data_IF_263188478115
#
_entry.id   IF_263188478115
#
_cell.length_a   1.000
_cell.length_b   1.000
_cell.length_c   1.000
_cell.angle_alpha   90.00
_cell.angle_beta   90.00
_cell.angle_gamma   90.00
#
_symmetry.space_group_name_H-M   'P 1'
#
loop_
_entity.id
_entity.type
_entity.pdbx_description
1 polymer ?
#
# COMPACT_ATOMS: atom_id res chain seq x y z
N UNK A 1 13.93 -2.90 -33.33
CA UNK A 1 14.27 -1.89 -34.04
C UNK A 1 12.48 -0.66 -34.53
N UNK A 2 12.30 0.37 -34.01
CA UNK A 2 11.21 0.90 -34.26
C UNK A 2 11.26 1.41 -35.83
N UNK A 3 10.21 1.38 -36.39
CA UNK A 3 10.47 2.40 -37.69
C UNK A 3 10.50 3.37 -37.45
N UNK A 4 10.85 4.09 -38.72
CA UNK A 4 11.11 5.72 -38.67
C UNK A 4 9.76 6.63 -38.47
N UNK A 5 8.52 5.71 -39.17
CA UNK A 5 6.94 6.25 -38.77
C UNK A 5 7.22 6.74 -37.37
N UNK A 6 7.55 5.41 -36.24
CA UNK A 6 6.76 5.62 -34.91
C UNK A 6 7.45 6.37 -34.25
N UNK A 7 8.90 7.00 -34.34
CA UNK A 7 9.65 7.92 -33.83
C UNK A 7 8.86 9.46 -34.55
N UNK A 8 8.56 9.48 -35.63
CA UNK A 8 7.85 10.89 -36.21
C UNK A 8 6.53 11.08 -35.19
N UNK A 9 5.77 9.68 -35.86
CA UNK A 9 4.95 10.03 -34.35
C UNK A 9 4.57 10.60 -33.18
N UNK A 10 5.59 9.76 -32.17
CA UNK A 10 5.83 10.01 -30.97
C UNK A 10 6.38 11.43 -30.67
N UNK A 11 7.25 12.02 -31.85
CA UNK A 11 7.80 13.54 -31.90
C UNK A 11 6.39 14.24 -31.68
N UNK A 12 5.98 14.26 -33.38
CA UNK A 12 4.67 14.80 -33.15
C UNK A 12 3.34 14.92 -31.78
N UNK A 13 3.22 13.69 -31.40
CA UNK A 13 2.37 13.88 -30.15
C UNK A 13 3.23 15.02 -28.70
N UNK A 14 4.46 14.71 -29.34
CA UNK A 14 4.91 15.31 -28.13
C UNK A 14 4.91 17.43 -28.12
N UNK A 15 5.39 17.51 -29.43
CA UNK A 15 5.36 18.65 -29.92
C UNK A 15 3.62 19.30 -29.67
N UNK A 16 2.73 18.63 -29.98
CA UNK A 16 1.55 18.90 -29.92
C UNK A 16 0.89 18.99 -28.80
N UNK A 17 1.50 18.37 -27.22
CA UNK A 17 0.90 17.43 -26.07
C UNK A 17 -0.33 17.45 -26.09
N UNK A 18 -0.41 16.02 -26.91
CA UNK A 18 -2.04 15.68 -27.73
C UNK A 18 -2.17 15.02 -25.90
N UNK A 19 -1.81 14.41 -25.14
CA UNK A 19 -2.24 13.99 -24.41
C UNK A 19 -2.65 14.27 -22.89
N UNK A 20 -2.04 15.91 -23.20
CA UNK A 20 -2.16 16.68 -21.34
C UNK A 20 -3.50 16.87 -21.44
N UNK A 21 -3.69 16.87 -20.18
CA UNK A 21 -4.86 16.94 -19.78
C UNK A 21 -5.24 18.56 -19.18
N UNK A 22 -6.19 19.14 -19.37
CA UNK A 22 -6.71 20.22 -19.65
C UNK A 22 -7.93 20.51 -18.34
N UNK A 23 -7.92 22.41 -17.96
CA UNK A 23 -8.80 22.77 -16.98
C UNK A 23 -10.12 23.30 -17.89
N UNK A 24 -10.17 22.56 -18.65
CA UNK A 24 -11.43 22.62 -19.74
C UNK A 24 -12.74 21.43 -18.54
N UNK A 25 -13.61 22.90 -18.00
CA UNK A 25 -14.77 22.53 -17.73
C UNK A 25 -16.17 21.49 -18.57
N UNK A 26 -15.99 21.94 -20.02
CA UNK A 26 -16.86 21.68 -20.72
C UNK A 26 -16.59 20.14 -21.27
N UNK A 27 -16.19 19.79 -20.97
CA UNK A 27 -15.55 17.93 -21.20
C UNK A 27 -15.64 17.22 -20.61
N UNK A 28 -16.27 15.84 -20.49
CA UNK A 28 -16.58 15.05 -19.18
C UNK A 28 -15.00 14.32 -18.90
N UNK A 29 -15.01 14.57 -17.45
CA UNK A 29 -13.95 14.62 -16.91
C UNK A 29 -13.76 12.72 -17.12
N UNK A 30 -12.43 12.26 -16.99
CA UNK A 30 -12.02 10.82 -17.13
C UNK A 30 -10.76 10.83 -16.17
N UNK A 31 -10.57 10.22 -15.24
CA UNK A 31 -9.25 9.89 -14.67
C UNK A 31 -8.89 8.14 -14.59
N UNK A 32 -7.77 8.02 -15.56
CA UNK A 32 -7.34 6.85 -15.73
C UNK A 32 -5.56 6.63 -14.26
N UNK A 33 -5.94 5.65 -13.52
CA UNK A 33 -5.07 5.79 -13.07
C UNK A 33 -4.14 3.70 -12.75
N UNK A 34 -2.88 3.96 -12.82
CA UNK A 34 -2.26 2.95 -12.77
C UNK A 34 -1.48 2.64 -11.91
N UNK A 35 -0.86 1.62 -11.63
CA UNK A 35 0.45 1.36 -10.05
C UNK A 35 1.54 1.74 -10.31
N UNK A 36 2.00 2.76 -9.63
CA UNK A 36 3.02 2.98 -10.08
C UNK A 36 4.35 2.24 -9.92
N UNK A 37 5.77 2.34 -10.39
CA UNK A 37 6.65 1.69 -10.41
C UNK A 37 7.43 2.41 -9.11
N UNK A 38 8.13 0.84 -8.65
CA UNK A 38 9.20 1.16 -8.02
C UNK A 38 10.84 1.78 -8.97
N UNK A 39 11.67 2.62 -8.49
CA UNK A 39 12.26 2.62 -9.31
C UNK A 39 13.66 2.09 -8.93
N UNK A 40 13.39 0.91 -8.72
CA UNK A 40 14.25 -0.35 -7.87
C UNK A 40 15.38 -1.18 -9.22
N UNK A 41 14.90 -0.63 -10.28
CA UNK A 41 15.78 -1.18 -11.76
C UNK A 41 15.03 -0.99 -13.31
N UNK A 42 14.64 -1.86 -14.01
CA UNK A 42 14.28 -1.91 -15.22
C UNK A 42 12.91 -2.31 -15.18
N UNK A 43 12.15 -1.95 -16.17
CA UNK A 43 10.73 -2.52 -16.42
C UNK A 43 10.86 -4.32 -17.01
N UNK A 44 10.31 -4.60 -16.68
CA UNK A 44 9.76 -5.65 -16.74
C UNK A 44 8.11 -6.27 -17.37
N UNK A 45 7.90 -7.34 -18.14
CA UNK A 45 6.68 -7.76 -19.18
C UNK A 45 5.75 -7.33 -18.26
N UNK A 46 5.37 -7.35 -16.70
CA UNK A 46 4.22 -7.13 -15.82
C UNK A 46 4.22 -5.72 -15.90
N UNK A 47 4.66 -4.59 -16.14
CA UNK A 47 4.79 -3.39 -16.34
C UNK A 47 3.97 -3.05 -17.77
N UNK A 48 4.89 -3.67 -18.58
CA UNK A 48 4.81 -3.45 -20.17
C UNK A 48 2.81 -4.34 -20.34
N UNK A 49 2.69 -5.13 -19.78
CA UNK A 49 0.74 -5.57 -19.23
C UNK A 49 0.16 -4.76 -18.63
N UNK A 50 0.51 -3.87 -18.04
CA UNK A 50 -0.38 -3.35 -16.44
C UNK A 50 -0.68 -1.97 -17.66
N UNK A 51 0.45 -1.12 -17.95
CA UNK A 51 -0.20 0.18 -18.83
C UNK A 51 -0.13 -0.22 -20.62
N UNK A 52 -0.12 -1.15 -20.77
CA UNK A 52 -0.71 -1.33 -22.30
C UNK A 52 -2.54 -0.82 -22.30
N UNK A 53 -2.82 -1.94 -20.79
CA UNK A 53 -4.11 -1.77 -20.53
C UNK A 53 -4.81 -0.37 -20.50
N UNK A 54 -4.40 0.40 -19.41
CA UNK A 54 -4.76 1.52 -19.20
C UNK A 54 -4.84 2.53 -20.07
N UNK A 55 -3.08 2.65 -20.73
CA UNK A 55 -3.21 3.17 -22.01
C UNK A 55 -4.39 2.73 -22.80
N UNK A 56 -4.70 2.33 -23.62
CA UNK A 56 -5.86 1.32 -24.32
C UNK A 56 -6.93 1.96 -23.98
N UNK A 57 -7.57 1.80 -22.50
CA UNK A 57 -8.57 2.43 -21.94
C UNK A 57 -8.30 4.13 -22.50
N UNK A 58 -7.27 4.98 -21.73
CA UNK A 58 -7.31 5.90 -22.31
C UNK A 58 -7.07 6.64 -23.06
N UNK A 59 -7.25 5.85 -24.54
CA UNK A 59 -7.07 6.33 -25.67
C UNK A 59 -8.17 6.23 -26.31
N UNK A 60 -8.92 5.32 -25.94
CA UNK A 60 -10.22 5.36 -25.72
C UNK A 60 -11.07 6.27 -25.56
N UNK A 61 -11.17 6.73 -24.46
CA UNK A 61 -11.58 8.00 -23.90
C UNK A 61 -11.29 9.39 -24.51
N UNK A 62 -10.25 9.87 -24.65
CA UNK A 62 -9.99 10.75 -25.42
C UNK A 62 -10.75 10.65 -26.91
N UNK A 63 -10.45 9.85 -27.61
CA UNK A 63 -10.96 9.69 -29.00
C UNK A 63 -12.81 9.71 -28.77
N UNK A 64 -13.92 9.42 -27.65
CA UNK A 64 -15.12 9.77 -26.74
C UNK A 64 -15.54 11.03 -26.94
N UNK A 65 -13.40 12.20 -26.58
CA UNK A 65 -13.83 13.37 -26.72
C UNK A 65 -13.89 13.62 -24.71
N UNK A 66 -13.67 12.75 -24.00
CA UNK A 66 -13.40 12.41 -22.90
C UNK A 66 -12.11 13.99 -22.49
N UNK A 67 -11.95 14.71 -21.10
CA UNK A 67 -10.84 15.29 -21.12
C UNK A 67 -9.97 14.51 -20.47
N UNK A 68 -9.02 13.01 -20.36
CA UNK A 68 -8.62 12.54 -19.88
C UNK A 68 -7.51 12.78 -18.99
N UNK A 69 -7.28 12.88 -18.10
CA UNK A 69 -6.19 12.60 -16.93
C UNK A 69 -5.50 10.94 -16.66
N UNK A 70 -4.31 10.89 -17.13
CA UNK A 70 -3.34 9.68 -17.50
C UNK A 70 -2.41 10.03 -16.72
N UNK A 71 -2.37 10.14 -15.27
CA UNK A 71 -0.63 10.48 -14.91
C UNK A 71 0.00 9.66 -14.86
N UNK A 72 1.82 9.83 -15.16
CA UNK A 72 2.65 8.52 -14.33
C UNK A 72 3.45 9.17 -13.05
N UNK A 73 3.58 8.29 -12.43
CA UNK A 73 4.66 8.48 -10.83
C UNK A 73 5.40 7.70 -10.78
N UNK A 74 6.14 8.06 -9.78
CA UNK A 74 7.07 6.77 -8.75
C UNK A 74 6.78 7.31 -7.91
N UNK A 75 6.55 5.38 -7.47
CA UNK A 75 6.71 5.35 -5.81
C UNK A 75 8.49 5.22 -5.40
N UNK A 76 9.25 6.13 -4.96
CA UNK A 76 10.40 6.58 -5.25
C UNK A 76 10.81 6.50 -3.83
N UNK A 77 10.11 6.15 -2.80
CA UNK A 77 10.54 6.14 -1.20
C UNK A 77 10.56 4.74 -0.92
N UNK A 78 11.39 4.34 0.17
CA UNK A 78 11.49 2.94 0.65
C UNK A 78 12.61 1.89 0.51
N UNK A 79 12.53 1.24 0.87
CA UNK A 79 13.42 -0.06 1.04
C UNK A 79 13.81 -0.39 -0.48
N UNK A 80 13.23 -0.47 -1.38
CA UNK A 80 13.43 -1.25 -3.02
C UNK A 80 14.67 0.34 -3.30
N UNK A 81 14.36 0.99 -3.21
CA UNK A 81 15.16 2.60 -3.67
C UNK A 81 16.57 2.45 -2.73
N UNK A 82 16.41 2.24 -1.27
CA UNK A 82 17.69 2.14 -0.85
C UNK A 82 18.28 0.66 -1.15
N UNK A 83 17.97 -0.29 -1.05
CA UNK A 83 18.39 -1.51 -1.28
C UNK A 83 18.86 -1.23 -2.69
N UNK A 84 18.70 -0.96 -4.09
CA UNK A 84 19.32 -0.44 -4.98
C UNK A 84 20.25 0.48 -4.85
N UNK A 85 20.15 1.35 -4.13
CA UNK A 85 21.56 2.20 -3.97
C UNK A 85 22.39 1.70 -3.30
N UNK A 86 22.25 0.61 -1.99
CA UNK A 86 23.44 -0.47 -1.01
C UNK A 86 24.14 -1.07 -2.39
N UNK A 87 22.87 -1.99 -3.41
CA UNK A 87 23.76 -2.72 -4.14
C UNK A 87 24.61 -1.95 -4.97
N UNK A 88 24.32 -0.72 -5.69
CA UNK A 88 25.00 -0.13 -6.87
C UNK A 88 26.26 0.60 -5.68
N UNK A 89 26.20 0.87 -4.31
CA UNK A 89 27.15 1.39 -4.15
C UNK A 89 26.95 3.37 -3.71
N UNK A 90 26.03 3.79 -3.79
CA UNK A 90 25.62 4.52 -4.51
C UNK A 90 24.71 5.57 -3.37
N UNK A 91 24.50 6.91 -3.67
CA UNK A 91 23.78 7.46 -2.96
C UNK A 91 22.51 7.50 -3.44
N UNK A 92 21.47 6.92 -2.34
CA UNK A 92 20.09 6.47 -2.79
C UNK A 92 19.29 7.36 -3.33
N UNK A 93 19.22 8.63 -3.48
CA UNK A 93 18.71 9.83 -4.46
C UNK A 93 19.32 9.52 -5.78
N UNK A 94 20.38 10.12 -5.80
CA UNK A 94 21.49 9.82 -7.08
C UNK A 94 21.34 8.70 -7.94
N UNK A 95 20.71 7.51 -7.27
CA UNK A 95 20.48 5.95 -8.32
C UNK A 95 18.84 5.51 -8.42
N UNK A 96 18.35 6.30 -7.44
CA UNK A 96 16.94 6.71 -7.99
C UNK A 96 16.48 7.24 -9.06
N UNK A 97 17.08 8.49 -8.69
CA UNK A 97 16.91 9.65 -10.50
C UNK A 97 17.17 9.34 -11.46
N UNK A 98 18.32 8.50 -11.42
CA UNK A 98 18.83 7.56 -12.89
C UNK A 98 17.72 6.25 -12.91
N UNK A 99 17.55 5.73 -12.58
CA UNK A 99 16.77 4.61 -12.65
C UNK A 99 15.10 5.30 -12.51
N UNK A 100 14.64 6.07 -12.21
CA UNK A 100 13.71 6.83 -13.27
C UNK A 100 14.00 7.84 -14.48
N UNK A 101 14.95 8.06 -14.72
CA UNK A 101 15.13 8.64 -15.71
C UNK A 101 15.28 7.38 -16.88
N UNK A 102 15.85 6.10 -16.54
CA UNK A 102 15.78 5.12 -17.58
C UNK A 102 14.59 4.10 -17.57
N UNK A 103 13.61 4.13 -16.89
CA UNK A 103 12.45 3.87 -16.94
C UNK A 103 11.57 5.01 -17.68
N UNK A 104 11.26 5.71 -17.56
CA UNK A 104 10.53 6.98 -18.37
C UNK A 104 11.25 6.91 -19.82
N UNK A 105 12.06 6.53 -20.05
CA UNK A 105 12.87 6.37 -21.64
C UNK A 105 12.19 5.16 -22.17
N UNK A 106 12.24 4.21 -21.24
CA UNK A 106 11.75 2.94 -21.52
C UNK A 106 9.90 2.99 -22.00
N UNK A 107 9.24 3.78 -20.97
CA UNK A 107 7.77 4.09 -21.44
C UNK A 107 7.38 5.05 -22.36
N UNK A 108 8.41 5.91 -22.49
CA UNK A 108 8.27 6.86 -23.89
C UNK A 108 8.35 6.33 -24.93
N UNK A 109 9.64 5.07 -25.14
CA UNK A 109 9.52 4.26 -26.33
C UNK A 109 8.56 3.35 -26.36
N UNK A 110 8.18 3.30 -25.68
CA UNK A 110 6.35 1.84 -25.80
C UNK A 110 5.41 3.08 -26.29
N UNK A 111 5.33 4.47 -26.36
CA UNK A 111 4.40 5.31 -26.78
C UNK A 111 3.11 5.37 -25.92
N UNK A 112 3.36 4.73 -24.85
CA UNK A 112 2.20 5.29 -23.76
C UNK A 112 1.69 6.62 -23.74
N UNK A 113 0.49 7.09 -23.73
CA UNK A 113 -0.09 8.22 -23.96
C UNK A 113 -0.27 9.11 -22.29
N UNK A 114 0.81 8.76 -21.28
CA UNK A 114 0.78 9.58 -20.30
C UNK A 114 0.83 10.80 -20.40
N UNK A 115 0.27 11.80 -19.67
CA UNK A 115 0.21 13.12 -19.37
C UNK A 115 2.04 13.34 -18.84
N UNK A 116 2.91 13.54 -18.95
CA UNK A 116 4.02 14.10 -18.42
C UNK A 116 4.44 15.05 -17.67
N UNK A 117 3.12 16.14 -18.34
CA UNK A 117 3.47 17.64 -17.48
C UNK A 117 2.94 17.46 -15.85
N UNK A 118 2.36 16.24 -15.55
CA UNK A 118 1.48 15.68 -14.66
C UNK A 118 2.52 14.70 -13.52
N UNK A 119 3.82 14.23 -14.02
CA UNK A 119 4.95 13.44 -13.35
C UNK A 119 4.74 13.45 -12.03
N UNK A 120 4.38 12.52 -11.16
CA UNK A 120 4.95 12.80 -9.58
C UNK A 120 6.31 12.06 -9.34
N UNK A 121 6.74 12.36 -8.03
CA UNK A 121 8.14 11.51 -7.28
C UNK A 121 7.26 11.59 -6.51
N UNK A 122 7.43 10.74 -5.67
CA UNK A 122 7.12 10.40 -4.18
C UNK A 122 8.14 10.53 -3.48
N UNK A 123 9.72 11.03 -3.29
CA UNK A 123 10.46 11.93 -2.85
C UNK A 123 10.50 13.09 -3.19
N UNK A 124 10.04 13.73 -3.73
CA UNK A 124 9.56 15.36 -3.96
C UNK A 124 9.71 15.66 -2.72
N UNK A 125 10.03 16.64 -2.67
CA UNK A 125 9.37 17.63 -1.13
C UNK A 125 8.40 18.37 -1.39
N UNK A 126 7.51 18.99 -2.64
CA UNK A 126 6.74 18.97 -3.12
C UNK A 126 5.44 18.38 -3.14
N UNK A 127 5.53 16.56 -2.98
CA UNK A 127 4.74 15.85 -2.75
C UNK A 127 4.76 15.09 -1.33
N UNK A 128 5.51 15.26 -0.65
CA UNK A 128 5.69 14.20 0.86
C UNK A 128 5.66 15.14 1.58
N UNK A 129 5.25 16.83 1.43
CA UNK A 129 5.30 17.83 2.52
C UNK A 129 3.35 17.51 2.65
N UNK A 130 3.04 17.22 1.74
CA UNK A 130 1.54 16.72 2.17
C UNK A 130 1.43 15.52 2.70
N UNK A 131 2.16 14.15 2.69
CA UNK A 131 2.54 13.61 3.44
C UNK A 131 2.21 13.83 5.31
N UNK A 132 3.69 14.76 5.10
CA UNK A 132 3.95 15.43 6.62
C UNK A 132 2.70 15.63 7.35
N UNK A 133 2.00 17.00 6.75
CA UNK A 133 0.61 17.83 6.96
C UNK A 133 -0.48 16.10 7.07
N UNK A 134 -0.77 15.83 6.74
CA UNK A 134 -1.64 14.55 7.41
C UNK A 134 -1.26 13.90 8.16
N UNK A 135 -0.09 13.40 8.53
CA UNK A 135 0.55 12.75 9.71
C UNK A 135 0.54 14.27 11.03
N UNK A 136 0.67 15.11 10.26
CA UNK A 136 0.48 16.29 11.78
C UNK A 136 -0.90 16.52 11.83
N UNK A 137 -2.15 16.46 11.02
CA UNK A 137 -3.23 16.10 11.55
C UNK A 137 -3.60 15.20 12.25
N UNK A 138 -3.40 14.10 11.59
CA UNK A 138 -3.77 12.42 12.41
C UNK A 138 -2.97 12.41 13.70
N UNK A 139 -1.58 13.33 14.14
CA UNK A 139 -1.05 13.10 15.36
C UNK A 139 -1.96 14.11 16.46
N UNK A 140 -2.52 15.63 16.00
CA UNK A 140 -3.41 16.48 16.72
C UNK A 140 -4.55 15.78 16.53
N UNK A 141 -5.15 15.06 16.04
CA UNK A 141 -6.25 14.19 16.30
C UNK A 141 -6.60 13.06 17.19
N UNK A 142 -5.49 12.30 17.80
CA UNK A 142 -5.00 11.49 18.40
C UNK A 142 -5.23 9.93 17.36
N UNK A 143 -5.47 10.14 16.05
CA UNK A 143 -5.36 8.89 15.21
C UNK A 143 -3.93 8.50 15.44
N UNK A 144 -2.98 9.33 14.83
CA UNK A 144 -1.58 8.30 15.21
C UNK A 144 -0.95 9.05 16.82
N UNK A 145 -0.21 7.77 17.20
CA UNK A 145 0.17 7.79 18.47
C UNK A 145 1.24 7.25 18.15
N UNK A 146 1.77 7.47 19.61
CA UNK A 146 3.56 6.85 19.89
C UNK A 146 3.31 5.38 21.21
N UNK A 147 3.68 4.05 20.70
CA UNK A 147 3.82 3.17 21.84
C UNK A 147 5.39 2.52 21.73
N UNK A 148 5.77 1.98 22.93
CA UNK A 148 6.61 0.45 22.38
C UNK A 148 6.38 -0.39 22.55
N UNK A 149 6.21 -1.26 21.45
CA UNK A 149 5.62 -2.82 20.61
C UNK A 149 6.68 -3.52 20.75
N UNK A 150 6.73 -5.19 20.49
CA UNK A 150 7.65 -6.05 20.04
C UNK A 150 7.45 -5.70 18.39
N UNK A 151 8.84 -5.91 18.04
CA UNK A 151 9.05 -5.66 16.53
C UNK A 151 9.68 -6.71 15.68
N UNK A 152 9.58 -7.49 14.77
CA UNK A 152 10.67 -7.84 14.10
C UNK A 152 11.74 -7.51 13.53
N UNK A 153 12.29 -7.53 14.08
CA UNK A 153 14.19 -6.77 14.64
C UNK A 153 15.07 -7.93 13.36
N UNK A 154 15.31 -6.84 12.13
CA UNK A 154 16.79 -7.90 11.80
C UNK A 154 17.88 -7.14 11.77
N UNK A 155 18.56 -7.61 12.77
CA UNK A 155 20.03 -6.56 12.72
C UNK A 155 20.74 -6.55 11.71
N UNK A 156 20.56 -7.91 10.57
CA UNK A 156 21.57 -7.35 9.51
C UNK A 156 20.93 -6.14 8.71
N UNK A 157 19.69 -5.98 8.50
CA UNK A 157 19.08 -5.14 7.84
C UNK A 157 19.28 -3.85 8.57
N UNK A 158 19.33 -3.71 9.96
CA UNK A 158 19.03 -2.85 10.87
C UNK A 158 17.98 -2.04 10.73
N UNK A 159 16.56 -2.72 10.03
CA UNK A 159 15.64 -2.49 9.84
C UNK A 159 14.44 -3.41 10.64
N UNK A 160 13.40 -2.72 10.86
CA UNK A 160 11.89 -3.63 11.13
C UNK A 160 11.49 -4.29 10.11
N UNK A 161 11.00 -5.34 9.89
CA UNK A 161 9.93 -6.47 8.57
C UNK A 161 8.67 -6.79 9.47
N UNK A 162 8.10 -6.72 8.33
CA UNK A 162 6.31 -6.69 8.50
C UNK A 162 6.18 -8.61 8.75
N UNK A 163 5.48 -8.96 9.01
CA UNK A 163 5.06 -10.43 9.51
C UNK A 163 5.39 -10.75 8.33
N UNK A 164 5.10 -10.85 6.76
CA UNK A 164 5.16 -11.49 5.58
C UNK A 164 5.93 -11.59 5.00
N UNK A 165 7.40 -10.56 6.00
CA UNK A 165 8.60 -10.95 5.29
C UNK A 165 9.90 -11.61 6.16
N UNK A 166 9.05 -12.14 7.31
CA UNK A 166 9.35 -13.57 8.23
C UNK A 166 9.47 -14.45 7.78
N UNK A 167 10.39 -15.45 7.04
CA UNK A 167 9.77 -16.74 6.84
C UNK A 167 10.56 -17.78 7.80
N UNK A 168 10.69 -18.72 8.13
CA UNK A 168 10.92 -19.43 9.13
C UNK A 168 11.70 -18.88 10.14
N UNK A 169 11.45 -17.48 10.69
CA UNK A 169 12.21 -16.80 12.00
C UNK A 169 12.96 -16.10 11.40
N UNK A 170 13.15 -16.27 9.72
CA UNK A 170 14.51 -15.58 9.14
C UNK A 170 14.05 -14.08 7.96
N UNK A 171 14.78 -13.30 8.11
CA UNK A 171 13.99 -12.17 6.85
C UNK A 171 13.97 -12.48 5.70
N UNK A 172 13.19 -12.38 5.01
CA UNK A 172 12.71 -12.89 3.41
C UNK A 172 13.87 -12.66 2.69
N UNK A 173 14.68 -11.35 2.87
CA UNK A 173 15.30 -11.38 1.74
C UNK A 173 16.99 -11.52 2.13
N UNK A 174 17.75 -11.34 3.08
CA UNK A 174 18.68 -11.21 3.62
C UNK A 174 19.03 -12.72 4.52
N UNK A 175 18.11 -13.52 4.96
CA UNK A 175 18.23 -15.16 5.47
C UNK A 175 18.75 -15.04 6.82
N UNK A 176 18.95 -13.68 7.48
CA UNK A 176 19.08 -13.46 8.86
C UNK A 176 18.38 -13.66 9.82
N UNK A 177 18.93 -14.10 10.83
CA UNK A 177 17.87 -14.28 12.03
C UNK A 177 17.06 -13.31 12.37
N UNK A 178 15.64 -13.52 12.97
CA UNK A 178 15.19 -12.33 12.78
C UNK A 178 14.56 -12.32 14.74
N UNK A 179 15.27 -11.21 14.86
CA UNK A 179 14.76 -11.19 16.54
C UNK A 179 13.61 -10.23 17.34
N UNK A 180 12.89 -10.78 18.22
CA UNK A 180 11.62 -10.10 18.92
C UNK A 180 12.07 -8.91 19.48
N UNK A 181 12.09 -7.15 19.03
CA UNK A 181 13.07 -6.26 19.40
C UNK A 181 11.75 -5.24 20.26
N UNK A 182 11.53 -4.88 21.60
CA UNK A 182 10.45 -3.86 21.79
C UNK A 182 11.17 -2.52 21.76
N UNK A 183 10.93 -1.50 20.95
CA UNK A 183 11.11 -0.22 20.57
C UNK A 183 10.39 0.53 20.41
N UNK A 184 10.00 2.03 20.32
CA UNK A 184 9.11 3.06 20.11
C UNK A 184 8.49 3.25 18.75
N UNK A 185 7.50 2.44 18.53
CA UNK A 185 6.78 3.10 17.25
C UNK A 185 5.83 4.32 16.88
N UNK A 186 5.74 4.26 16.10
CA UNK A 186 4.50 4.96 15.24
C UNK A 186 2.90 4.08 15.56
N UNK A 187 1.69 4.33 15.10
CA UNK A 187 0.55 3.71 15.36
C UNK A 187 -0.43 4.53 14.84
N UNK A 188 -1.20 3.97 14.02
CA UNK A 188 -2.49 4.22 13.48
C UNK A 188 -3.50 3.90 14.51
N UNK A 189 -4.50 4.46 14.43
CA UNK A 189 -5.56 3.72 15.30
C UNK A 189 -7.20 3.50 14.42
N UNK A 190 -6.27 2.16 13.30
CA UNK A 190 -6.74 1.75 12.29
C UNK A 190 -8.15 1.13 12.54
N UNK A 191 -8.15 0.26 14.07
CA UNK A 191 -9.51 -0.43 14.30
C UNK A 191 -10.81 0.44 14.60
N UNK A 192 -10.44 2.18 15.41
CA UNK A 192 -11.69 2.92 15.21
C UNK A 192 -12.49 2.95 14.48
N UNK A 193 -11.94 2.40 13.10
CA UNK A 193 -13.40 2.69 11.84
C UNK A 193 -13.50 1.49 11.61
N UNK A 194 -13.08 0.05 12.03
CA UNK A 194 -13.25 -1.48 11.76
C UNK A 194 -14.80 -1.67 11.38
N UNK A 195 -15.89 -0.65 12.38
CA UNK A 195 -17.44 -1.34 11.86
C UNK A 195 -17.77 -0.29 10.99
N UNK A 196 -17.39 1.03 10.42
CA UNK A 196 -17.75 1.75 9.40
C UNK A 196 -17.27 1.52 8.27
N UNK A 197 -15.93 0.41 8.34
CA UNK A 197 -15.05 -0.20 6.73
C UNK A 197 -15.79 -1.63 6.67
N UNK A 198 -16.69 -2.20 7.20
CA UNK A 198 -16.84 -3.55 7.73
C UNK A 198 -18.77 -3.11 6.97
N UNK A 199 -19.51 -1.78 7.20
CA UNK A 199 -20.40 -1.36 7.22
C UNK A 199 -20.75 -0.91 5.33
N UNK A 200 -19.54 -0.34 5.02
CA UNK A 200 -19.45 0.74 3.72
C UNK A 200 -19.37 -0.35 2.45
N UNK A 201 -18.55 -1.65 2.98
CA UNK A 201 -18.44 -2.53 1.95
C UNK A 201 -19.99 -2.90 1.11
N UNK A 202 -21.07 -3.09 2.11
CA UNK A 202 -22.50 -3.08 1.14
C UNK A 202 -23.01 -2.27 0.48
N UNK A 203 -22.20 -0.60 0.69
CA UNK A 203 -22.74 0.14 -0.37
C UNK A 203 -21.95 0.67 -1.53
N UNK A 204 -20.66 -0.85 -1.65
CA UNK A 204 -19.83 -0.43 -2.90
C UNK A 204 -19.79 -1.27 -4.15
N UNK A 205 -20.80 -1.17 -4.46
CA UNK A 205 -21.53 -1.64 -6.17
C UNK A 205 -20.17 -1.86 -7.11
N UNK A 206 -19.33 -1.25 -7.21
CA UNK A 206 -18.40 -1.42 -8.34
C UNK A 206 -16.93 -1.93 -7.86
N UNK A 207 -17.41 -3.00 -6.37
CA UNK A 207 -16.18 -3.55 -5.82
C UNK A 207 -16.81 -5.34 -6.23
N UNK A 208 -15.74 -6.35 -6.58
CA UNK A 208 -16.01 -7.31 -7.17
C UNK A 208 -15.79 -8.02 -5.64
N UNK A 209 -17.10 -9.16 -5.79
CA UNK A 209 -17.67 -9.63 -4.36
C UNK A 209 -16.78 -10.76 -3.84
N UNK A 210 -15.50 -11.12 -4.58
CA UNK A 210 -14.33 -11.49 -3.97
C UNK A 210 -13.55 -10.51 -2.89
N UNK A 211 -13.31 -9.69 -3.81
CA UNK A 211 -12.63 -8.60 -2.90
C UNK A 211 -13.26 -8.05 -1.83
N UNK A 212 -14.47 -7.69 -1.53
CA UNK A 212 -15.91 -7.37 -0.21
C UNK A 212 -15.10 -8.96 0.60
N UNK A 213 -15.52 -10.34 -0.08
CA UNK A 213 -15.75 -11.07 1.22
C UNK A 213 -14.15 -10.96 1.90
N UNK A 214 -13.02 -10.95 0.92
CA UNK A 214 -11.50 -10.87 1.18
C UNK A 214 -11.84 -9.73 2.62
N UNK A 215 -12.08 -8.48 2.47
CA UNK A 215 -12.38 -7.43 3.15
C UNK A 215 -12.87 -7.74 4.62
N UNK A 216 -14.26 -8.34 4.49
CA UNK A 216 -14.88 -9.06 5.53
C UNK A 216 -13.92 -10.20 6.77
N UNK A 217 -13.61 -11.00 5.90
CA UNK A 217 -12.51 -12.01 6.62
C UNK A 217 -11.23 -11.36 7.12
N UNK A 218 -11.04 -10.31 6.26
CA UNK A 218 -9.46 -9.76 7.02
C UNK A 218 -10.23 -8.68 8.40
N UNK A 219 -11.08 -8.00 8.16
CA UNK A 219 -11.65 -7.55 9.79
C UNK A 219 -11.80 -8.45 10.27
N UNK A 220 -12.79 -8.94 10.03
CA UNK A 220 -12.76 -10.65 10.89
C UNK A 220 -14.07 -10.49 12.12
N UNK A 221 -15.20 -9.36 11.84
CA UNK A 221 -15.79 -8.92 13.06
C UNK A 221 -16.66 -10.16 13.98
N UNK A 222 -16.07 -10.41 14.79
CA UNK A 222 -16.51 -11.92 15.73
C UNK A 222 -17.69 -11.21 17.00
N UNK A 223 -18.95 -12.08 17.42
CA UNK A 223 -19.72 -11.98 18.42
C UNK A 223 -19.57 -12.74 19.33
N UNK A 224 -19.40 -12.65 20.60
CA UNK A 224 -19.30 -13.44 21.60
C UNK A 224 -19.81 -12.86 22.72
N UNK A 225 -19.35 -13.27 23.65
CA UNK A 225 -19.91 -13.59 25.11
C UNK A 225 -18.41 -13.28 26.44
N UNK A 226 -18.57 -12.28 27.02
CA UNK A 226 -17.15 -12.65 28.11
C UNK A 226 -17.88 -12.81 29.52
N UNK A 227 -17.06 -14.03 30.03
CA UNK A 227 -17.63 -15.05 30.81
C UNK A 227 -16.67 -14.59 32.07
N UNK A 228 -16.98 -14.42 33.53
CA UNK A 228 -16.56 -13.84 35.12
C UNK A 228 -16.33 -15.38 35.66
N UNK A 229 -15.23 -15.58 35.86
CA UNK A 229 -15.57 -16.85 36.74
C UNK A 229 -14.57 -16.14 38.36
N UNK A 230 -15.15 -16.88 39.13
CA UNK A 230 -14.66 -16.71 40.52
C UNK A 230 -13.54 -17.66 40.83
N UNK A 231 -12.34 -17.28 41.32
CA UNK A 231 -11.39 -18.03 41.94
C UNK A 231 -11.84 -18.75 43.04
N UNK A 232 -12.32 -19.96 43.30
CA UNK A 232 -12.22 -20.51 44.82
C UNK A 232 -10.88 -20.48 45.68
N UNK A 233 -11.62 -20.01 47.06
CA UNK A 233 -10.92 -19.74 48.18
C UNK A 233 -9.74 -18.34 47.69
N UNK A 234 -10.22 -17.86 46.60
CA UNK A 234 -8.90 -16.53 46.30
C UNK A 234 -10.28 -15.23 46.00
N UNK A 235 -9.94 -13.70 46.30
CA UNK A 235 -10.29 -12.70 45.76
C UNK A 235 -10.56 -12.24 44.76
N UNK A 236 -10.10 -13.15 44.15
CA UNK A 236 -9.54 -13.03 42.33
C UNK A 236 -11.09 -13.27 41.26
N UNK A 237 -11.00 -12.47 40.51
CA UNK A 237 -11.76 -12.96 38.76
C UNK A 237 -10.97 -13.21 37.84
N UNK A 238 -11.40 -13.99 37.42
CA UNK A 238 -10.73 -14.56 35.56
C UNK A 238 -12.05 -13.92 34.37
N UNK A 239 -11.69 -13.18 33.78
CA UNK A 239 -12.89 -13.23 32.38
C UNK A 239 -12.26 -13.09 31.49
N UNK A 240 -13.30 -14.32 30.83
CA UNK A 240 -12.70 -15.25 29.79
C UNK A 240 -13.45 -14.68 28.14
N UNK A 241 -13.43 -14.77 27.10
CA UNK A 241 -14.13 -14.05 25.82
C UNK A 241 -14.50 -15.42 25.50
N UNK A 242 -15.04 -15.82 24.89
CA UNK A 242 -15.73 -16.91 23.98
C UNK A 242 -16.92 -16.59 23.23
N UNK A 243 -16.67 -17.10 21.81
CA UNK A 243 -17.75 -17.13 20.75
C UNK A 243 -18.68 -18.15 20.76
N UNK A 244 -18.43 -18.98 21.70
CA UNK A 244 -19.21 -20.16 21.49
C UNK A 244 -19.75 -20.36 23.09
N UNK A 245 -20.34 -19.16 23.83
CA UNK A 245 -20.74 -19.25 25.09
C UNK A 245 -21.79 -20.99 25.42
N UNK A 246 -22.06 -21.50 24.13
CA UNK A 246 -23.31 -22.44 24.49
C UNK A 246 -22.45 -23.77 24.67
N UNK A 247 -21.21 -24.08 24.62
CA UNK A 247 -20.39 -25.28 24.69
C UNK A 247 -20.25 -25.88 25.61
N UNK A 248 -20.65 -27.18 26.36
CA UNK A 248 -20.27 -27.69 27.48
C UNK A 248 -19.15 -27.50 27.76
N UNK A 249 -18.17 -27.26 27.54
CA UNK A 249 -16.49 -27.53 27.58
C UNK A 249 -16.11 -26.24 28.62
N UNK A 250 -16.92 -25.35 28.76
CA UNK A 250 -16.56 -24.08 29.40
C UNK A 250 -16.84 -24.12 30.67
N UNK A 251 -17.25 -25.77 31.40
CA UNK A 251 -17.19 -25.82 32.86
C UNK A 251 -15.15 -25.82 33.30
N UNK A 252 -14.79 -25.83 32.78
CA UNK A 252 -13.04 -25.78 33.00
C UNK A 252 -12.53 -24.73 32.11
N UNK A 253 -11.64 -23.78 32.82
CA UNK A 253 -10.85 -22.80 32.01
C UNK A 253 -9.84 -23.84 30.83
N UNK A 254 -9.87 -23.73 30.18
CA UNK A 254 -8.36 -24.52 29.22
C UNK A 254 -7.37 -23.03 28.04
N UNK A 255 -6.10 -23.55 28.43
CA UNK A 255 -5.10 -22.40 28.51
C UNK A 255 -4.68 -21.55 26.93
N UNK A 256 -5.95 -22.18 26.03
CA UNK A 256 -5.90 -21.78 24.65
C UNK A 256 -6.94 -20.36 24.79
N UNK A 257 -7.60 -20.50 25.30
CA UNK A 257 -8.65 -19.50 25.49
C UNK A 257 -8.25 -18.13 25.93
N UNK A 258 -7.77 -17.40 26.66
CA UNK A 258 -7.72 -16.49 27.35
C UNK A 258 -7.39 -15.05 27.32
N UNK A 259 -7.15 -14.72 25.70
CA UNK A 259 -6.75 -13.30 25.44
C UNK A 259 -7.50 -12.76 24.20
N UNK A 260 -8.52 -12.00 24.62
CA UNK A 260 -9.09 -10.78 23.57
C UNK A 260 -7.89 -10.40 22.07
N UNK A 261 -6.94 -9.84 22.60
CA UNK A 261 -6.02 -9.49 21.59
C UNK A 261 -5.27 -10.64 20.52
N UNK A 262 -6.18 -11.94 20.40
CA UNK A 262 -5.86 -13.27 19.54
C UNK A 262 -6.88 -12.98 18.49
N UNK A 263 -8.26 -12.14 19.14
CA UNK A 263 -8.95 -12.35 17.82
C UNK A 263 -9.58 -11.42 16.70
N UNK A 264 -8.60 -10.07 16.88
CA UNK A 264 -7.77 -9.20 16.43
C UNK A 264 -6.33 -9.62 14.94
N UNK A 265 -6.60 -10.72 13.76
CA UNK A 265 -5.53 -10.32 12.98
C UNK A 265 -6.16 -9.31 11.79
#
# INVERSE_FOLDING_TARGET
MKTTDEVAWQQAWNDADVFASTDDASKPKFYCLEMYPYPSGKMHMGHVRNYSIGDAVARYKRMKGFNVLYPMGFDSFGMPAENAAIAEGGHPHDITEKNMASITEQIKRMGFSYDWSRLLKSHDPNYYKWNQLFFTRFFKSGLAYREFAPVNWCESCSTVLANEQVIDGRGWRSGAEVIRKTIPQWFLKITDYAEELLASLDNMPGWPDSVKTMQRNWIGKSVGASVIFNVKNHNATIEVFTTRPDTVSYTHLRAHETREDRGLR
#
